data_IF_741757260308
#
_entry.id   IF_741757260308
#
_cell.length_a   1.000
_cell.length_b   1.000
_cell.length_c   1.000
_cell.angle_alpha   90.00
_cell.angle_beta   90.00
_cell.angle_gamma   90.00
#
_symmetry.space_group_name_H-M   'P 1'
#
loop_
_entity.id
_entity.type
_entity.pdbx_description
1 polymer ?
#
# COMPACT_ATOMS: atom_id res chain seq x y z
N UNK A 1 -12.03 -1.58 -16.01
CA UNK A 1 -11.39 -1.03 -14.97
C UNK A 1 -9.76 -1.26 -14.71
N UNK A 2 -9.55 -1.49 -16.16
CA UNK A 2 -7.61 -1.97 -16.56
C UNK A 2 -7.13 -0.82 -16.96
N UNK A 3 -7.61 0.25 -17.21
CA UNK A 3 -7.35 1.79 -17.69
C UNK A 3 -6.75 2.81 -16.94
N UNK A 4 -5.82 3.27 -17.07
CA UNK A 4 -4.87 4.12 -16.17
C UNK A 4 -6.27 5.26 -15.30
N UNK A 5 -7.18 5.67 -16.20
CA UNK A 5 -7.99 7.34 -16.02
C UNK A 5 -8.93 6.43 -15.09
N UNK A 6 -8.82 4.90 -14.22
CA UNK A 6 -9.92 4.54 -14.30
C UNK A 6 -9.48 4.05 -12.66
N UNK A 7 -7.81 4.52 -12.17
CA UNK A 7 -7.40 4.54 -11.16
C UNK A 7 -7.90 5.06 -10.12
N UNK A 8 -8.15 4.16 -8.87
CA UNK A 8 -8.71 4.73 -7.55
C UNK A 8 -7.71 6.05 -6.76
N UNK A 9 -6.58 6.36 -7.34
CA UNK A 9 -5.92 7.07 -6.44
C UNK A 9 -6.19 8.24 -7.55
N UNK A 10 -6.24 8.05 -9.20
CA UNK A 10 -6.15 9.06 -10.25
C UNK A 10 -8.02 9.67 -9.83
N UNK A 11 -8.71 8.88 -9.53
CA UNK A 11 -10.28 9.34 -9.52
C UNK A 11 -10.54 10.33 -8.08
N UNK A 12 -9.49 10.12 -6.86
CA UNK A 12 -9.45 10.97 -5.63
C UNK A 12 -8.50 11.88 -5.57
N UNK A 13 -7.77 11.95 -6.52
CA UNK A 13 -7.22 13.21 -6.81
C UNK A 13 -7.66 13.91 -7.28
N UNK A 14 -8.34 13.60 -8.77
CA UNK A 14 -9.55 14.56 -9.37
C UNK A 14 -10.36 15.08 -8.66
N UNK A 15 -11.43 13.93 -7.80
CA UNK A 15 -12.44 14.48 -6.72
C UNK A 15 -11.75 15.71 -5.88
N UNK A 16 -10.61 15.44 -5.35
CA UNK A 16 -10.03 16.49 -4.21
C UNK A 16 -9.99 18.15 -4.75
N UNK A 17 -8.99 17.66 -6.33
CA UNK A 17 -9.22 19.07 -7.02
C UNK A 17 -10.49 20.21 -7.53
N UNK A 18 -11.14 18.69 -7.45
CA UNK A 18 -12.73 19.74 -8.71
C UNK A 18 -13.66 20.06 -6.93
N UNK A 19 -13.10 19.61 -5.81
CA UNK A 19 -14.03 20.38 -4.71
C UNK A 19 -12.36 21.72 -3.68
N UNK A 20 -11.55 21.60 -4.66
CA UNK A 20 -10.45 22.50 -3.80
C UNK A 20 -9.76 22.13 -2.93
N UNK A 21 -9.71 20.72 -2.42
CA UNK A 21 -9.14 19.99 -1.37
C UNK A 21 -7.78 20.54 -1.04
N UNK A 22 -7.19 20.77 -0.37
CA UNK A 22 -5.83 20.71 -0.32
C UNK A 22 -5.06 19.27 -0.40
N UNK A 23 -4.27 18.73 -1.09
CA UNK A 23 -3.51 17.05 -1.26
C UNK A 23 -2.12 16.78 -0.81
N UNK A 24 -2.29 16.29 -0.16
CA UNK A 24 -0.58 15.56 1.39
C UNK A 24 -0.13 14.79 0.59
N UNK A 25 0.81 14.68 -0.77
CA UNK A 25 1.53 13.67 -0.70
C UNK A 25 2.16 12.97 0.45
N UNK A 26 1.59 11.37 0.49
CA UNK A 26 2.84 10.85 1.73
C UNK A 26 3.36 9.77 1.56
N UNK A 27 3.54 9.36 0.39
CA UNK A 27 4.65 8.66 -0.54
C UNK A 27 4.97 8.65 -1.66
N UNK A 28 5.63 9.04 -2.24
CA UNK A 28 5.44 9.36 -3.83
C UNK A 28 6.68 8.91 -4.41
N UNK A 29 6.62 9.03 -5.56
CA UNK A 29 7.50 8.49 -6.74
C UNK A 29 9.04 8.54 -6.25
N UNK A 30 9.61 9.37 -6.19
CA UNK A 30 10.88 9.48 -5.34
C UNK A 30 11.02 9.00 -3.87
N UNK A 31 10.21 8.78 -3.22
CA UNK A 31 9.93 8.22 -1.88
C UNK A 31 10.12 5.86 -2.20
N UNK A 32 9.35 6.11 -2.90
CA UNK A 32 9.32 4.71 -3.73
C UNK A 32 10.36 4.09 -4.47
N UNK A 33 11.01 4.78 -4.98
CA UNK A 33 12.62 4.57 -6.23
C UNK A 33 13.44 4.52 -5.36
N UNK A 34 12.95 5.78 -4.06
CA UNK A 34 14.03 5.21 -3.45
C UNK A 34 14.54 4.37 -2.07
N UNK A 35 13.49 3.74 -1.81
CA UNK A 35 13.33 2.41 -1.11
C UNK A 35 14.03 1.40 -1.91
N UNK A 36 13.40 1.10 -3.33
CA UNK A 36 13.71 0.29 -3.97
C UNK A 36 15.76 0.31 -4.16
N UNK A 37 16.33 1.42 -4.18
CA UNK A 37 17.63 1.64 -4.03
C UNK A 37 18.07 1.00 -2.92
N UNK A 38 17.75 1.45 -1.75
CA UNK A 38 18.09 1.04 -0.21
C UNK A 38 18.13 -0.43 -0.21
N UNK A 39 17.52 -1.76 -1.41
CA UNK A 39 17.54 -2.79 -0.97
C UNK A 39 18.49 -3.31 -0.72
N UNK A 40 19.14 -4.17 0.32
CA UNK A 40 20.28 -4.77 0.34
C UNK A 40 20.48 -5.67 -0.51
N UNK A 41 21.98 -5.92 -1.49
CA UNK A 41 22.03 -6.78 -2.25
C UNK A 41 21.47 -6.48 -3.61
N UNK A 42 21.55 -5.59 -3.86
CA UNK A 42 20.85 -4.57 -5.28
C UNK A 42 19.33 -5.32 -5.18
N UNK A 43 18.74 -5.63 -3.98
CA UNK A 43 17.17 -6.60 -4.15
C UNK A 43 17.09 -8.03 -4.62
N UNK A 44 18.29 -8.54 -4.91
CA UNK A 44 18.44 -9.92 -4.96
C UNK A 44 17.75 -10.99 -4.60
N UNK A 45 17.70 -10.33 -3.18
CA UNK A 45 16.38 -11.28 -2.28
C UNK A 45 14.89 -10.68 -2.83
N UNK A 46 14.39 -9.80 -3.21
CA UNK A 46 12.75 -9.44 -3.53
C UNK A 46 12.93 -10.00 -4.86
N UNK A 47 13.80 -10.44 -5.97
CA UNK A 47 14.11 -10.69 -6.93
C UNK A 47 13.89 -12.57 -6.94
N UNK A 48 14.22 -12.91 -5.98
CA UNK A 48 14.53 -14.64 -5.52
C UNK A 48 13.03 -14.59 -4.81
N UNK A 49 12.49 -13.95 -4.10
CA UNK A 49 10.98 -13.92 -3.42
C UNK A 49 10.28 -13.98 -4.62
N UNK A 50 10.17 -13.05 -5.58
CA UNK A 50 9.24 -13.25 -6.25
C UNK A 50 9.28 -14.14 -7.27
N UNK A 51 10.29 -14.64 -7.94
CA UNK A 51 9.81 -15.63 -8.50
C UNK A 51 10.06 -17.38 -7.56
N UNK A 52 9.97 -17.18 -6.50
CA UNK A 52 10.10 -18.02 -5.64
C UNK A 52 8.71 -18.19 -5.57
N UNK A 53 8.12 -17.42 -5.00
CA UNK A 53 5.95 -17.07 -4.67
C UNK A 53 5.32 -16.73 -6.15
N UNK A 54 5.50 -16.90 -7.29
CA UNK A 54 5.10 -16.33 -8.53
C UNK A 54 3.87 -16.62 -8.57
N UNK A 55 3.70 -17.92 -8.37
CA UNK A 55 1.86 -18.81 -8.68
C UNK A 55 1.50 -18.29 -8.04
N UNK A 56 1.84 -18.00 -6.52
CA UNK A 56 1.19 -17.42 -5.21
C UNK A 56 0.45 -15.84 -5.48
N UNK A 57 1.63 -15.47 -6.18
CA UNK A 57 1.28 -14.25 -6.45
C UNK A 57 0.61 -13.67 -7.62
N UNK A 58 0.90 -14.29 -8.61
CA UNK A 58 -0.22 -14.43 -9.60
C UNK A 58 -2.04 -14.75 -9.15
N UNK A 59 -1.96 -15.80 -8.15
CA UNK A 59 -3.17 -15.88 -7.99
C UNK A 59 -3.60 -15.02 -7.09
N UNK A 60 -2.78 -14.11 -6.22
CA UNK A 60 -3.48 -13.02 -5.37
C UNK A 60 -4.06 -12.21 -6.51
N UNK A 61 -3.53 -11.57 -7.43
CA UNK A 61 -3.60 -10.55 -8.22
C UNK A 61 -5.29 -10.87 -9.03
N UNK A 62 -5.76 -12.18 -9.28
CA UNK A 62 -6.39 -12.91 -9.70
C UNK A 62 -7.68 -12.63 -8.30
N UNK A 63 -7.50 -13.13 -6.97
CA UNK A 63 -8.60 -12.92 -6.28
C UNK A 63 -8.81 -11.60 -6.32
N UNK A 64 -8.05 -10.47 -5.79
CA UNK A 64 -8.18 -9.34 -5.91
C UNK A 64 -9.07 -8.24 -7.01
N UNK A 65 -8.69 -8.69 -8.29
CA UNK A 65 -9.57 -8.44 -9.58
C UNK A 65 -11.15 -9.25 -9.51
N UNK A 66 -10.85 -10.50 -8.90
CA UNK A 66 -12.20 -11.14 -8.50
C UNK A 66 -13.33 -10.30 -7.47
N UNK A 67 -12.58 -9.78 -6.51
CA UNK A 67 -13.42 -9.03 -5.84
C UNK A 67 -13.60 -7.65 -6.44
N UNK A 68 -12.66 -6.92 -7.41
CA UNK A 68 -13.52 -5.36 -7.61
C UNK A 68 -14.53 -5.69 -8.57
N UNK A 69 -14.49 -6.70 -9.24
CA UNK A 69 -15.66 -7.07 -10.35
C UNK A 69 -16.65 -7.91 -9.45
N UNK A 70 -16.92 -8.19 -8.32
CA UNK A 70 -18.08 -8.89 -7.46
C UNK A 70 -18.58 -8.28 -6.41
N UNK A 71 -17.57 -7.27 -6.57
CA UNK A 71 -17.90 -6.43 -4.99
C UNK A 71 -17.95 -6.91 -3.69
N UNK A 72 -17.56 -8.08 -3.68
CA UNK A 72 -17.02 -9.11 -2.23
C UNK A 72 -16.04 -9.35 -1.17
N UNK A 73 -15.50 -8.76 -0.54
CA UNK A 73 -14.50 -8.46 0.58
C UNK A 73 -15.34 -9.62 1.49
N UNK A 74 -15.02 -10.87 1.51
CA UNK A 74 -15.81 -11.45 2.65
C UNK A 74 -14.72 -12.14 4.09
N UNK A 75 -13.58 -11.55 3.76
CA UNK A 75 -12.37 -11.35 4.68
C UNK A 75 -11.48 -10.43 4.52
N UNK A 76 -10.79 -9.57 4.08
CA UNK A 76 -9.80 -8.86 3.87
C UNK A 76 -8.65 -9.10 4.14
N UNK A 77 -8.76 -9.60 5.82
CA UNK A 77 -7.71 -10.05 6.83
C UNK A 77 -7.24 -11.59 6.32
N UNK A 78 -8.23 -12.49 6.04
CA UNK A 78 -7.74 -13.52 5.79
C UNK A 78 -7.22 -14.00 4.40
N UNK A 79 -7.54 -13.22 3.32
CA UNK A 79 -7.19 -12.99 1.78
C UNK A 79 -5.67 -12.73 1.49
N UNK A 80 -5.05 -11.84 2.21
CA UNK A 80 -3.65 -11.77 1.61
C UNK A 80 -2.90 -12.56 2.77
N UNK A 81 -2.57 -13.65 2.18
CA UNK A 81 -1.50 -14.40 3.03
C UNK A 81 0.04 -13.34 2.76
N UNK A 82 0.73 -13.69 3.82
CA UNK A 82 2.36 -13.20 4.00
C UNK A 82 2.83 -13.71 2.46
N UNK A 83 2.78 -12.84 1.66
CA UNK A 83 3.30 -13.83 0.20
C UNK A 83 4.98 -13.03 0.02
N UNK A 84 5.14 -12.25 0.78
CA UNK A 84 6.30 -11.96 1.19
C UNK A 84 7.49 -12.37 2.11
N UNK A 85 8.42 -12.87 2.35
CA UNK A 85 9.41 -13.21 3.76
C UNK A 85 8.99 -11.86 4.77
N UNK A 86 8.88 -12.32 5.74
CA UNK A 86 8.76 -11.18 6.49
C UNK A 86 9.91 -10.34 6.56
N UNK A 87 11.12 -10.75 6.58
CA UNK A 87 12.13 -9.69 6.00
C UNK A 87 12.03 -8.30 5.05
N UNK A 88 10.68 -8.82 3.83
CA UNK A 88 10.79 -8.27 2.59
C UNK A 88 8.95 -7.21 3.49
N UNK A 89 8.63 -8.10 4.12
CA UNK A 89 7.37 -7.49 4.34
C UNK A 89 7.79 -6.16 5.27
N UNK A 90 8.90 -6.33 6.01
CA UNK A 90 9.32 -5.11 6.81
C UNK A 90 9.65 -4.20 5.74
N UNK A 91 10.29 -3.83 4.74
CA UNK A 91 10.78 -2.99 3.88
C UNK A 91 9.54 -2.33 3.27
N UNK A 92 8.65 -3.01 2.68
CA UNK A 92 7.40 -2.94 1.71
C UNK A 92 6.67 -2.19 2.80
N UNK A 93 6.22 -2.44 4.03
CA UNK A 93 5.59 -2.01 4.68
C UNK A 93 5.50 -1.50 5.64
N UNK A 94 6.64 -2.24 6.83
CA UNK A 94 6.65 -1.66 8.11
C UNK A 94 7.32 -0.38 8.19
N UNK A 95 8.32 0.00 7.61
CA UNK A 95 9.03 0.84 7.55
C UNK A 95 8.37 2.18 6.71
N UNK A 96 7.39 1.79 5.77
CA UNK A 96 6.56 2.76 5.75
C UNK A 96 5.67 3.15 6.31
N UNK A 97 4.95 2.28 7.02
CA UNK A 97 3.97 2.48 8.26
C UNK A 97 4.33 3.54 9.31
N UNK A 98 5.47 3.27 9.89
CA UNK A 98 6.08 4.03 10.33
C UNK A 98 6.76 5.48 9.56
N UNK A 99 7.06 5.29 8.66
CA UNK A 99 7.33 7.11 8.07
C UNK A 99 5.93 7.47 7.99
N UNK A 100 5.02 6.61 7.52
CA UNK A 100 3.07 7.35 7.28
C UNK A 100 2.99 7.96 8.41
N UNK A 101 2.80 7.09 9.72
CA UNK A 101 2.56 7.65 11.04
C UNK A 101 3.14 8.76 11.84
N UNK A 102 4.46 8.80 10.99
CA UNK A 102 5.40 9.61 11.83
C UNK A 102 4.81 11.04 11.07
N UNK A 103 4.60 10.99 9.49
CA UNK A 103 4.29 12.38 8.76
C UNK A 103 3.27 12.49 9.12
N UNK A 104 1.75 11.59 9.18
CA UNK A 104 0.04 11.66 9.86
C UNK A 104 0.15 12.89 11.32
N UNK A 105 1.22 12.05 12.25
CA UNK A 105 1.12 13.35 13.41
C UNK A 105 2.02 14.43 13.58
N UNK A 106 2.43 14.41 12.51
CA UNK A 106 3.18 16.06 12.10
C UNK A 106 1.95 16.67 11.47
N UNK A 107 0.70 16.71 11.08
CA UNK A 107 -0.36 17.18 10.66
C UNK A 107 -1.17 18.35 11.33
N UNK A 108 -1.13 19.50 11.41
CA UNK A 108 -1.99 20.39 12.76
C UNK A 108 -3.20 19.71 12.55
N UNK A 109 -3.97 19.70 13.74
CA UNK A 109 -5.20 18.96 13.92
C UNK A 109 -6.31 19.76 13.18
N UNK A 110 -7.10 18.32 12.33
CA UNK A 110 -8.09 18.81 11.69
C UNK A 110 -8.77 17.55 11.64
N UNK A 111 -9.70 17.52 10.11
CA UNK A 111 -10.37 16.53 9.57
C UNK A 111 -10.14 16.28 7.92
N UNK A 112 -9.02 14.94 8.13
CA UNK A 112 -8.15 13.93 7.09
C UNK A 112 -8.77 12.85 6.32
N UNK A 113 -9.19 12.94 5.29
CA UNK A 113 -9.08 11.76 4.48
C UNK A 113 -8.02 10.95 4.18
N UNK A 114 -7.26 9.92 4.62
CA UNK A 114 -6.14 8.82 4.10
C UNK A 114 -7.01 8.17 3.05
N UNK A 115 -6.22 8.15 1.64
CA UNK A 115 -6.12 7.39 1.13
C UNK A 115 -5.11 6.38 1.09
N UNK A 116 -4.80 4.68 1.37
CA UNK A 116 -3.81 4.20 1.39
C UNK A 116 -4.01 3.15 0.53
N UNK A 117 -2.99 2.18 -0.25
CA UNK A 117 -3.28 0.60 -0.85
C UNK A 117 -3.53 -0.17 0.65
N UNK A 118 -4.33 -1.67 0.18
CA UNK A 118 -4.97 -2.06 1.28
C UNK A 118 -3.98 -2.52 2.20
N UNK A 119 -2.74 -2.78 1.83
CA UNK A 119 -1.95 -3.54 1.94
C UNK A 119 -1.24 -2.71 3.35
N UNK A 120 -1.32 -0.82 3.31
CA UNK A 120 -1.40 -0.48 4.41
C UNK A 120 -2.44 -0.43 5.65
N UNK A 121 -3.49 -1.19 5.49
CA UNK A 121 -4.30 -1.30 6.34
C UNK A 121 -4.63 -2.52 7.03
N UNK A 122 -4.04 -3.52 6.46
CA UNK A 122 -4.16 -4.90 7.26
C UNK A 122 -2.87 -5.87 7.48
N UNK A 123 -2.54 -6.42 8.52
CA UNK A 123 -1.30 -7.14 8.49
C UNK A 123 -0.21 -6.49 10.02
N UNK A 124 0.59 -7.43 9.98
CA UNK A 124 1.09 -6.73 11.58
C UNK A 124 1.64 -5.64 10.72
N UNK A 125 2.19 -4.81 11.77
CA UNK A 125 2.44 -3.01 12.17
C UNK A 125 1.46 -2.52 11.20
N UNK A 126 0.00 -2.65 10.71
CA UNK A 126 -0.08 -1.65 9.88
C UNK A 126 -1.08 -0.49 10.29
N UNK A 127 -1.12 0.93 9.41
CA UNK A 127 -1.14 2.43 10.00
C UNK A 127 -2.19 2.36 10.84
N UNK A 128 -3.32 1.88 10.44
CA UNK A 128 -4.73 2.56 12.08
C UNK A 128 -4.34 1.86 13.29
N UNK A 129 -3.47 0.65 13.29
CA UNK A 129 -3.25 0.37 14.70
C UNK A 129 -2.08 1.04 15.02
N UNK A 130 -0.92 1.56 14.53
CA UNK A 130 0.14 2.38 14.70
C UNK A 130 -0.16 3.58 15.24
N UNK A 131 -1.33 4.15 14.71
CA UNK A 131 -1.87 5.69 15.06
C UNK A 131 -2.78 5.56 16.13
N UNK A 132 -3.27 4.24 16.74
CA UNK A 132 -3.73 4.33 17.68
C UNK A 132 -2.97 4.15 19.27
N UNK A 133 -1.42 4.29 18.59
CA UNK A 133 -0.43 3.58 19.98
C UNK A 133 0.28 4.62 20.14
#
# INVERSE_FOLDING_TARGET
GLRADYGIDYQLIQAARANDQPIIELDGPEEQLGLLRKLPDQGAALLADTLTHWHTNARLLQVVIGWWLESRPVDVRQAFPATFRQDFYRYLMTDRNYHLKSTLQQLPPGAYLVAVGPLHLYGADHLPGLLRQ
#
